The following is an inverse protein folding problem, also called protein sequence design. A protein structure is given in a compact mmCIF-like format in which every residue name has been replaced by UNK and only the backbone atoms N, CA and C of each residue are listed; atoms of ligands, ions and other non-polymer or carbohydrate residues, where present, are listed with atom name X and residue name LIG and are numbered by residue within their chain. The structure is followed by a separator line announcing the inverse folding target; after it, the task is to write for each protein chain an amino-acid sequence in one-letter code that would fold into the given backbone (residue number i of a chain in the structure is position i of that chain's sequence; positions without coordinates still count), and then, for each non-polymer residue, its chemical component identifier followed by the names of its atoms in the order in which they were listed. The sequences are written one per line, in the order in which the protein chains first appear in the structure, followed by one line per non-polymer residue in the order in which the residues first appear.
data_IF_829127058493
#
_entry.id   IF_829127058493
#
_cell.length_a   1.000
_cell.length_b   1.000
_cell.length_c   1.000
_cell.angle_alpha   90.00
_cell.angle_beta   90.00
_cell.angle_gamma   90.00
#
_symmetry.space_group_name_H-M   'P 1'
#
loop_
_entity.id
_entity.type
_entity.pdbx_description
1 polymer ?
#
# COMPACT_ATOMS: atom_id res chain seq x y z
N UNK A 1 -15.97 -4.25 -9.29
CA UNK A 1 -15.67 -5.03 -8.37
C UNK A 1 -15.45 -4.76 -6.49
N UNK A 2 -15.03 -3.80 -6.20
CA UNK A 2 -14.86 -3.50 -5.13
C UNK A 2 -16.46 -3.80 -4.22
N UNK A 3 -17.76 -3.36 -5.32
CA UNK A 3 -19.12 -3.18 -4.57
C UNK A 3 -19.54 -4.80 -4.72
N UNK A 4 -18.83 -5.69 -5.02
CA UNK A 4 -19.29 -7.05 -4.35
C UNK A 4 -18.27 -7.85 -3.43
N UNK A 5 -17.38 -7.16 -2.85
CA UNK A 5 -16.30 -7.74 -2.63
C UNK A 5 -16.86 -7.61 -0.62
N UNK A 6 -16.57 -8.06 -0.06
CA UNK A 6 -16.81 -7.78 1.93
C UNK A 6 -15.11 -7.06 1.95
N UNK A 7 -15.78 -6.29 2.99
CA UNK A 7 -14.43 -5.90 3.96
C UNK A 7 -13.64 -6.93 4.99
N UNK A 8 -12.58 -7.31 4.63
CA UNK A 8 -11.97 -8.15 4.63
C UNK A 8 -10.86 -7.62 6.40
N UNK A 9 -9.93 -6.47 6.51
CA UNK A 9 -9.83 -6.26 6.92
C UNK A 9 -10.19 -4.23 7.48
N UNK A 10 -9.93 -3.63 8.48
CA UNK A 10 -9.60 -1.85 8.48
C UNK A 10 -9.02 -1.85 9.55
N UNK A 11 -8.37 -0.72 9.41
CA UNK A 11 -7.45 -0.28 9.59
C UNK A 11 -6.20 -0.93 11.26
N UNK A 12 -5.81 -2.46 10.13
CA UNK A 12 -5.73 -3.45 11.05
C UNK A 12 -3.90 -3.65 11.16
N UNK A 13 -2.69 -3.37 12.18
CA UNK A 13 -1.56 -3.26 11.83
C UNK A 13 -1.42 -5.54 11.29
N UNK A 14 -0.70 -5.00 10.09
CA UNK A 14 -0.10 -6.50 9.28
C UNK A 14 1.63 -6.77 9.39
N UNK A 15 1.85 -7.68 9.50
CA UNK A 15 3.32 -7.71 9.47
C UNK A 15 3.75 -9.84 9.38
N UNK A 16 5.00 -9.38 8.86
CA UNK A 16 5.07 -10.91 7.62
C UNK A 16 6.97 -11.21 8.50
N UNK A 17 7.28 -11.99 8.35
CA UNK A 17 8.77 -12.72 8.70
C UNK A 17 9.36 -12.59 7.22
N UNK A 18 8.00 -13.06 5.87
CA UNK A 18 9.09 -13.60 4.86
C UNK A 18 8.66 -12.47 3.59
N UNK A 19 8.89 -12.52 3.17
CA UNK A 19 10.07 -12.98 2.56
C UNK A 19 11.47 -12.42 3.15
N UNK A 20 11.28 -11.01 3.70
CA UNK A 20 11.75 -9.96 4.85
C UNK A 20 11.12 -9.82 5.89
N UNK A 21 11.57 -9.16 6.98
CA UNK A 21 10.68 -8.87 8.16
C UNK A 21 9.77 -7.68 7.54
N UNK A 22 8.63 -6.93 7.40
CA UNK A 22 7.67 -6.28 6.71
C UNK A 22 6.69 -6.18 7.59
N UNK A 23 6.15 -4.64 8.35
CA UNK A 23 5.14 -4.53 8.87
C UNK A 23 4.82 -3.41 8.52
N UNK A 24 3.13 -3.07 8.61
CA UNK A 24 2.63 -1.48 8.22
C UNK A 24 0.98 -1.55 9.20
N UNK A 25 0.21 -0.49 8.44
CA UNK A 25 -0.86 -0.35 8.96
C UNK A 25 -1.87 -0.15 8.07
N UNK A 26 -2.85 -1.28 7.52
CA UNK A 26 -3.93 -0.89 6.37
C UNK A 26 -4.76 -0.47 6.67
N UNK A 27 -5.24 0.74 5.28
CA UNK A 27 -6.68 1.05 6.16
C UNK A 27 -7.43 0.14 5.65
N UNK A 28 -7.78 -0.49 4.51
CA UNK A 28 -9.04 -1.40 4.25
C UNK A 28 -8.70 -2.51 3.54
N UNK A 29 -8.76 -3.56 3.58
CA UNK A 29 -8.80 -4.67 2.41
C UNK A 29 -9.89 -5.30 2.53
N UNK A 30 -10.63 -5.31 1.19
CA UNK A 30 -11.58 -6.32 0.93
C UNK A 30 -11.18 -7.87 0.10
N UNK A 31 -11.96 -8.58 0.17
CA UNK A 31 -12.27 -9.72 -0.36
C UNK A 31 -13.03 -9.86 -1.50
N UNK A 32 -12.94 -10.46 -2.39
CA UNK A 32 -13.83 -10.36 -3.54
C UNK A 32 -14.25 -11.44 -3.31
N UNK A 33 -15.77 -12.34 -4.31
CA UNK A 33 -16.51 -13.52 -3.97
C UNK A 33 -15.54 -14.69 -4.19
N UNK A 34 -14.47 -14.44 -5.04
CA UNK A 34 -13.46 -15.42 -5.15
C UNK A 34 -12.37 -15.92 -4.54
N UNK A 35 -12.33 -15.09 -3.37
CA UNK A 35 -11.52 -15.05 -2.26
C UNK A 35 -10.10 -14.41 -2.32
N UNK A 36 -9.92 -13.50 -3.03
CA UNK A 36 -8.79 -12.84 -3.66
C UNK A 36 -8.74 -11.31 -2.61
N UNK A 37 -7.73 -11.00 -2.33
CA UNK A 37 -7.73 -9.50 -1.63
C UNK A 37 -6.97 -8.42 -2.27
N UNK A 38 -8.01 -7.81 -1.96
CA UNK A 38 -7.22 -5.88 -2.69
C UNK A 38 -7.08 -5.09 -1.75
N UNK A 39 -6.22 -4.29 -1.74
CA UNK A 39 -5.57 -3.68 -0.61
C UNK A 39 -6.05 -1.89 -1.27
N UNK A 40 -6.77 -1.28 0.03
CA UNK A 40 -7.30 0.25 -0.34
C UNK A 40 -6.81 1.06 0.50
N UNK A 41 -6.06 1.99 0.05
CA UNK A 41 -5.53 3.38 1.03
C UNK A 41 -6.25 4.11 0.30
N UNK A 42 -6.40 5.33 1.38
CA UNK A 42 -6.70 6.76 1.54
C UNK A 42 -6.15 7.72 1.35
N UNK A 43 -6.28 8.70 0.77
CA UNK A 43 -5.15 9.66 0.71
C UNK A 43 -6.08 10.90 0.25
N UNK A 44 -6.43 11.97 1.43
CA UNK A 44 -6.44 13.43 1.61
C UNK A 44 -5.56 14.59 0.54
N UNK A 45 -5.97 14.86 -0.48
CA UNK A 45 -5.32 15.15 -1.32
C UNK A 45 -5.82 16.35 -2.27
N UNK A 46 -5.16 17.62 -2.80
CA UNK A 46 -5.42 18.66 -3.18
C UNK A 46 -5.74 18.02 -4.90
N UNK A 47 -5.50 17.42 -4.94
CA UNK A 47 -5.68 16.60 -6.41
C UNK A 47 -6.03 15.04 -6.59
N UNK A 48 -6.79 14.56 -7.50
CA UNK A 48 -7.02 13.05 -7.66
C UNK A 48 -5.28 12.63 -7.97
N UNK A 49 -5.16 11.86 -7.44
CA UNK A 49 -3.36 11.51 -7.95
C UNK A 49 -3.06 10.70 -7.50
N UNK A 50 -2.13 9.56 -8.10
CA UNK A 50 -1.46 8.63 -7.56
C UNK A 50 0.14 8.75 -7.27
N UNK A 51 0.53 8.70 -6.13
CA UNK A 51 2.32 9.17 -6.05
C UNK A 51 2.94 7.65 -6.13
N UNK A 52 4.17 7.76 -6.49
CA UNK A 52 4.85 6.54 -6.19
C UNK A 52 4.78 5.83 -4.98
N UNK A 53 4.74 6.34 -3.88
CA UNK A 53 5.03 6.28 -2.79
C UNK A 53 3.68 5.36 -2.22
N UNK A 54 2.00 5.94 -2.87
CA UNK A 54 1.41 4.98 -2.54
C UNK A 54 1.38 3.63 -3.55
N UNK A 55 1.99 3.81 -4.31
CA UNK A 55 2.27 2.16 -5.34
C UNK A 55 3.27 1.81 -4.32
N UNK A 56 4.29 1.91 -3.81
CA UNK A 56 5.28 1.60 -2.66
C UNK A 56 4.29 0.88 -1.27
N UNK A 57 3.67 1.59 -0.84
CA UNK A 57 3.22 1.31 0.50
C UNK A 57 2.16 0.46 -0.22
N UNK A 58 1.14 0.04 -0.66
CA UNK A 58 0.14 -0.59 -1.22
C UNK A 58 0.62 -1.66 -1.94
N UNK A 59 1.97 -1.75 -2.28
CA UNK A 59 3.10 -2.63 -2.88
C UNK A 59 3.48 -3.64 -1.63
N UNK A 60 4.12 -2.92 -0.66
CA UNK A 60 4.00 -3.89 0.57
C UNK A 60 3.13 -4.38 1.38
N UNK A 61 2.37 -3.61 1.12
CA UNK A 61 0.91 -4.32 1.78
C UNK A 61 0.66 -5.73 1.41
N UNK A 62 0.50 -5.66 0.23
CA UNK A 62 0.16 -6.70 -0.66
C UNK A 62 1.41 -8.20 -0.50
N UNK A 63 2.48 -7.80 -0.11
CA UNK A 63 3.37 -8.77 0.21
C UNK A 63 3.53 -9.27 1.69
N UNK A 64 2.87 -8.65 2.60
CA UNK A 64 2.62 -8.74 4.05
C UNK A 64 1.14 -9.56 3.78
N UNK A 65 0.55 -9.15 3.16
CA UNK A 65 -0.92 -10.22 3.12
C UNK A 65 -0.92 -11.32 2.70
N UNK A 66 -0.11 -11.68 1.33
CA UNK A 66 0.44 -12.62 1.00
C UNK A 66 0.91 -14.01 2.15
N UNK A 67 2.12 -13.57 2.54
CA UNK A 67 2.45 -13.92 3.63
C UNK A 67 1.78 -14.30 4.56
N UNK A 68 1.00 -13.75 5.20
CA UNK A 68 0.59 -13.53 6.76
C UNK A 68 -1.09 -14.58 6.72
N UNK A 69 -1.57 -14.25 5.20
CA UNK A 69 -3.27 -15.07 5.76
C UNK A 69 -3.16 -16.21 4.62
N UNK A 70 -1.28 -15.89 3.89
CA UNK A 70 -1.87 -17.57 2.97
C UNK A 70 -2.49 -17.45 1.90
N UNK A 71 -3.12 -16.51 1.24
CA UNK A 71 -3.82 -16.07 0.16
C UNK A 71 -3.60 -15.34 -0.63
N UNK A 72 -5.01 -15.78 -2.00
CA UNK A 72 -4.55 -14.73 -3.41
C UNK A 72 -4.20 -13.52 -3.11
N UNK A 73 -3.36 -12.66 -3.30
CA UNK A 73 -4.02 -11.12 -2.85
C UNK A 73 -3.89 -10.50 -4.45
N UNK A 74 -4.59 -9.75 -5.03
CA UNK A 74 -4.51 -8.95 -6.26
C UNK A 74 -3.24 -8.09 -6.83
N UNK A 75 -2.67 -8.58 -7.62
CA UNK A 75 -1.67 -7.59 -7.75
C UNK A 75 -1.70 -6.02 -8.37
N UNK A 76 -2.67 -5.81 -7.76
CA UNK A 76 -3.54 -4.13 -8.12
C UNK A 76 -3.94 -3.78 -6.72
N UNK A 77 -4.42 -2.42 -6.31
CA UNK A 77 -4.81 -1.75 -5.42
C UNK A 77 -5.92 -1.32 -5.63
N UNK A 78 -5.94 -0.45 -4.36
CA UNK A 78 -6.77 1.12 -5.14
C UNK A 78 -6.40 2.13 -3.92
N UNK A 79 -6.23 3.64 -4.50
CA UNK A 79 -6.10 4.64 -4.00
C UNK A 79 -7.36 5.64 -3.76
N UNK A 80 -7.81 5.64 -2.86
CA UNK A 80 -8.89 6.19 -2.28
C UNK A 80 -9.03 8.01 -2.44
N UNK A 81 -9.18 8.77 -3.10
CA UNK A 81 -8.07 10.22 -2.85
C UNK A 81 -9.99 10.58 -2.98
N UNK A 82 -9.57 11.80 -1.21
CA UNK A 82 -10.55 12.34 -0.88
C UNK A 82 -10.07 13.80 -1.56
N UNK A 83 -10.78 14.91 -2.49
CA UNK A 83 -10.38 16.15 -2.43
C UNK A 83 -11.45 16.89 -2.21
N UNK A 84 -10.87 17.91 -1.45
CA UNK A 84 -12.29 18.86 -0.63
C UNK A 84 -12.43 20.17 -2.31
N UNK A 85 -13.42 20.26 -3.05
CA UNK A 85 -13.67 21.51 -3.61
C UNK A 85 -15.02 21.87 -3.34
N UNK A 86 -15.17 23.79 -4.30
CA UNK A 86 -16.07 24.60 -3.68
C UNK A 86 -17.19 23.93 -3.30
N UNK A 87 -18.00 22.78 -3.51
CA UNK A 87 -19.10 22.32 -3.00
C UNK A 87 -18.93 20.68 -2.68
N UNK A 88 -18.22 20.30 -2.46
CA UNK A 88 -17.68 19.12 -1.51
C UNK A 88 -16.60 18.57 -1.34
N UNK A 89 -16.88 17.60 -1.30
CA UNK A 89 -16.12 16.83 -1.64
C UNK A 89 -16.07 15.50 -2.55
N UNK A 90 -14.73 15.37 -3.12
CA UNK A 90 -14.96 14.86 -4.01
C UNK A 90 -14.57 13.17 -3.92
N UNK A 91 -14.60 12.11 -4.14
CA UNK A 91 -14.18 10.13 -3.82
C UNK A 91 -14.05 9.77 -4.92
N UNK A 92 -12.54 9.67 -5.34
CA UNK A 92 -12.28 8.56 -6.72
C UNK A 92 -11.37 7.47 -5.86
N UNK A 93 -11.65 6.47 -6.97
CA UNK A 93 -10.92 5.13 -6.96
C UNK A 93 -10.10 4.94 -7.63
N UNK A 94 -8.65 5.06 -7.63
CA UNK A 94 -8.00 4.58 -8.78
C UNK A 94 -7.43 3.45 -8.39
N UNK A 95 -7.78 3.08 -9.66
CA UNK A 95 -7.10 0.95 -9.64
C UNK A 95 -5.29 1.45 -9.89
N UNK A 96 -4.90 0.49 -9.31
CA UNK A 96 -3.38 1.10 -9.03
C UNK A 96 -2.79 0.05 -8.97
N UNK A 97 -1.73 -0.43 -10.34
CA UNK A 97 -0.92 -1.42 -10.19
C UNK A 97 0.03 -1.85 -9.37
N UNK A 98 0.47 -2.97 -8.65
CA UNK A 98 1.26 -2.93 -8.01
C UNK A 98 2.65 -3.39 -8.27
N UNK A 99 3.43 -3.49 -7.28
CA UNK A 99 4.98 -3.90 -7.95
C UNK A 99 4.97 -5.34 -7.13
N UNK A 100 6.38 -6.02 -8.30
CA UNK A 100 6.20 -7.24 -7.79
C UNK A 100 7.15 -7.44 -6.59
N UNK A 101 6.51 -8.70 -5.98
CA UNK A 101 7.41 -9.21 -4.69
C UNK A 101 8.65 -8.03 -4.61
N UNK A 102 9.56 -9.04 -5.82
CA UNK A 102 11.37 -9.26 -6.00
C UNK A 102 11.79 -7.16 -5.95
N UNK A 103 10.97 -6.82 -6.65
CA UNK A 103 11.33 -5.13 -6.47
C UNK A 103 10.86 -4.87 -5.21
N UNK A 104 9.62 -4.83 -4.63
CA UNK A 104 9.07 -4.47 -3.40
C UNK A 104 10.36 -4.80 -2.39
N UNK A 105 10.84 -6.01 -2.11
CA UNK A 105 12.01 -6.39 -1.39
C UNK A 105 13.13 -5.76 -1.72
N UNK A 106 13.78 -5.72 -3.11
CA UNK A 106 14.57 -4.77 -2.76
C UNK A 106 14.79 -3.16 -2.45
N UNK A 107 13.31 -2.36 -2.54
CA UNK A 107 13.15 -1.55 -2.23
C UNK A 107 13.54 -1.32 -0.61
N UNK A 108 12.77 -2.08 0.22
CA UNK A 108 12.62 -2.16 1.32
C UNK A 108 14.19 -2.33 2.03
N UNK A 109 14.91 -3.50 1.56
CA UNK A 109 16.38 -3.24 1.96
C UNK A 109 16.92 -2.47 1.85
N UNK A 110 16.42 -1.43 0.26
CA UNK A 110 17.10 -0.36 0.50
C UNK A 110 16.94 0.62 1.68
N UNK A 111 15.85 0.48 2.24
CA UNK A 111 15.07 2.13 2.56
C UNK A 111 15.94 1.56 4.33
N UNK A 112 16.05 0.15 4.40
CA UNK A 112 16.85 -0.25 5.72
C UNK A 112 18.20 0.08 6.08
N UNK A 113 18.52 -0.16 4.65
CA UNK A 113 20.23 0.08 4.74
C UNK A 113 20.21 1.52 4.85
N UNK A 114 19.61 2.33 4.49
CA UNK A 114 19.32 4.19 4.57
C UNK A 114 19.09 4.63 6.00
N UNK A 115 18.54 3.94 6.67
CA UNK A 115 18.11 3.83 8.28
C UNK A 115 18.85 3.18 9.06
N UNK A 116 20.01 2.42 8.74
CA UNK A 116 20.96 1.50 9.70
C UNK A 116 21.89 2.31 9.39
N UNK A 117 22.40 3.34 8.36
CA UNK A 117 23.17 4.18 8.18
C UNK A 117 24.19 3.56 7.30
N UNK A 118 24.10 2.84 6.61
CA UNK A 118 24.94 1.77 5.91
C UNK A 118 25.25 2.41 4.18
N UNK A 119 23.92 2.99 4.20
CA UNK A 119 23.93 3.82 2.63
C UNK A 119 23.72 5.19 2.65
N UNK A 120 23.99 6.01 2.20
CA UNK A 120 23.93 7.44 2.02
C UNK A 120 22.97 7.61 0.97
N UNK A 121 21.65 8.50 1.57
CA UNK A 121 20.37 8.54 0.71
C UNK A 121 21.03 9.31 0.11
N UNK A 122 20.88 8.99 -1.57
CA UNK A 122 20.99 10.25 -2.63
C UNK A 122 20.10 10.91 -3.33
N UNK A 123 18.49 10.49 -2.67
CA UNK A 123 17.79 11.79 -3.00
C UNK A 123 16.51 11.27 -2.01
N UNK A 124 15.40 12.53 -2.36
CA UNK A 124 14.56 12.42 -1.65
C UNK A 124 13.58 11.35 -1.20
N UNK A 125 13.76 10.01 -2.17
CA UNK A 125 12.66 9.25 -2.45
C UNK A 125 12.39 8.19 -1.12
N UNK A 126 13.90 8.17 -0.24
CA UNK A 126 13.53 7.57 0.86
C UNK A 126 12.92 8.06 2.11
N UNK A 127 12.26 9.29 2.07
CA UNK A 127 11.50 9.73 2.85
C UNK A 127 10.03 9.44 2.80
N UNK A 128 9.85 9.58 1.14
CA UNK A 128 8.23 9.19 0.97
C UNK A 128 8.54 7.65 1.66
N UNK A 129 8.78 6.78 1.95
CA UNK A 129 8.12 5.58 2.87
C UNK A 129 7.80 5.74 4.18
N UNK A 130 8.59 6.63 4.81
CA UNK A 130 7.81 7.14 6.09
C UNK A 130 6.88 7.66 6.18
N UNK A 131 6.50 8.67 4.99
CA UNK A 131 5.53 9.79 5.11
C UNK A 131 3.94 8.57 4.89
N UNK A 132 4.16 7.37 4.23
CA UNK A 132 3.12 6.47 4.34
C UNK A 132 2.67 5.38 5.46
N UNK A 133 3.83 5.21 6.34
CA UNK A 133 3.08 4.63 7.37
C UNK A 133 2.19 4.93 8.82
N UNK A 134 1.68 5.87 8.41
CA UNK A 134 0.74 6.78 9.28
C UNK A 134 -0.22 5.83 10.06
#
# INVERSE_FOLDING_TARGET
ELRTATLFLSEQDIATSLPVPMHGRVDQVYKTKRGVLIPLDTKSRPMTRVYESDIIQLSVYRIILLHQYNVPVANYGYVRTVTETSTGERVRYIKTKLLSERKVVKLWRRYQSIRSGLVTPSCTCGGDFHSTSR
#
